data_IF_873055799734
#
_entry.id   IF_873055799734
#
_cell.length_a   1.000
_cell.length_b   1.000
_cell.length_c   1.000
_cell.angle_alpha   90.00
_cell.angle_beta   90.00
_cell.angle_gamma   90.00
#
_symmetry.space_group_name_H-M   'P 1'
#
loop_
_entity.id
_entity.type
_entity.pdbx_description
1 polymer ?
#
# COMPACT_ATOMS: atom_id res chain seq x y z
N UNK A 1 2.40 19.31 55.27
CA UNK A 1 1.98 18.52 53.52
C UNK A 1 1.88 16.91 54.68
N UNK A 2 0.64 16.31 54.49
CA UNK A 2 0.22 15.03 55.64
C UNK A 2 0.75 13.90 53.97
N UNK A 3 1.70 12.47 55.30
CA UNK A 3 2.11 11.62 54.28
C UNK A 3 1.94 10.82 53.33
N UNK A 4 0.15 11.17 53.62
CA UNK A 4 -0.84 10.69 52.82
C UNK A 4 -1.18 11.58 51.18
N UNK A 5 -0.92 12.67 51.04
CA UNK A 5 -0.88 13.73 50.44
C UNK A 5 0.41 13.25 49.38
N UNK A 6 1.21 13.20 50.32
CA UNK A 6 3.13 12.84 49.09
C UNK A 6 3.37 11.17 48.47
N UNK A 7 1.76 10.03 49.16
CA UNK A 7 1.84 9.17 48.87
C UNK A 7 1.00 8.91 47.55
N UNK A 8 -0.02 10.01 47.58
CA UNK A 8 -0.52 10.22 46.48
C UNK A 8 -0.19 10.61 45.50
N UNK A 9 0.42 11.80 45.47
CA UNK A 9 1.48 12.35 44.46
C UNK A 9 2.63 11.56 43.81
N UNK A 10 3.15 10.35 44.57
CA UNK A 10 3.92 9.31 44.47
C UNK A 10 3.54 8.78 43.68
N UNK A 11 2.02 8.02 43.84
CA UNK A 11 1.68 7.32 43.31
C UNK A 11 1.12 7.82 41.51
N UNK A 12 1.01 8.80 41.72
CA UNK A 12 0.31 9.62 40.67
C UNK A 12 1.75 10.02 39.34
N UNK A 13 2.65 9.86 40.04
CA UNK A 13 3.98 10.06 39.18
C UNK A 13 4.59 8.86 38.69
N UNK A 14 5.03 8.97 37.40
CA UNK A 14 4.92 7.84 36.60
C UNK A 14 6.47 7.71 36.80
N UNK A 15 7.30 6.26 37.45
CA UNK A 15 8.02 5.82 38.35
C UNK A 15 8.90 5.84 36.93
N UNK A 16 8.38 5.76 35.74
CA UNK A 16 9.53 5.53 34.59
C UNK A 16 9.12 6.78 33.74
N UNK A 17 9.94 7.52 33.00
CA UNK A 17 9.59 8.44 31.81
C UNK A 17 8.75 7.78 31.09
N UNK A 18 7.89 8.79 30.32
CA UNK A 18 7.18 8.07 29.16
C UNK A 18 8.21 8.08 28.08
N UNK A 19 8.22 6.81 27.40
CA UNK A 19 8.97 6.64 25.76
C UNK A 19 8.81 7.58 25.15
N UNK A 20 7.88 7.94 24.76
CA UNK A 20 7.24 8.43 23.73
C UNK A 20 6.82 10.23 24.47
N UNK A 21 7.85 10.94 24.10
CA UNK A 21 7.40 12.15 24.76
C UNK A 21 7.39 12.63 23.91
N UNK A 22 6.84 14.08 23.59
CA UNK A 22 7.19 15.46 22.70
C UNK A 22 8.60 15.99 23.19
N UNK A 23 9.20 15.99 22.18
CA UNK A 23 10.59 16.71 22.48
C UNK A 23 11.68 15.52 22.06
N UNK A 24 11.71 14.41 22.62
CA UNK A 24 12.34 13.75 22.21
C UNK A 24 12.98 13.07 21.46
N UNK A 25 14.11 12.03 20.69
CA UNK A 25 14.53 11.78 19.61
C UNK A 25 13.85 10.70 19.18
N UNK A 26 13.31 9.92 19.80
CA UNK A 26 12.27 8.81 19.20
C UNK A 26 10.81 8.89 18.69
N UNK A 27 10.08 9.88 19.44
CA UNK A 27 8.91 10.84 19.30
C UNK A 27 9.09 11.49 17.71
N UNK A 28 10.31 12.56 17.43
CA UNK A 28 10.40 13.05 16.72
C UNK A 28 10.50 12.04 15.25
N UNK A 29 11.12 10.82 14.97
CA UNK A 29 11.28 9.66 14.69
C UNK A 29 9.54 9.00 14.25
N UNK A 30 8.84 8.66 15.40
CA UNK A 30 8.01 8.23 15.25
C UNK A 30 6.78 9.14 14.54
N UNK A 31 6.65 10.39 14.77
CA UNK A 31 5.77 11.67 14.59
C UNK A 31 5.80 11.78 12.87
N UNK A 32 7.17 11.88 12.40
CA UNK A 32 7.66 11.58 10.71
C UNK A 32 7.26 10.78 10.52
N UNK A 33 7.14 9.49 10.92
CA UNK A 33 6.79 8.53 9.95
C UNK A 33 5.58 7.94 9.96
N UNK A 34 4.36 8.81 10.95
CA UNK A 34 3.28 8.73 11.09
C UNK A 34 2.77 10.12 9.79
N UNK A 35 3.43 11.20 9.73
CA UNK A 35 3.36 12.03 8.50
C UNK A 35 3.41 11.37 7.32
N UNK A 36 4.05 10.32 7.11
CA UNK A 36 4.32 9.30 6.04
C UNK A 36 3.02 8.61 6.04
N UNK A 37 2.56 8.64 6.57
CA UNK A 37 1.03 7.87 6.85
C UNK A 37 1.42 6.11 7.02
N UNK A 38 2.53 5.49 7.69
CA UNK A 38 2.49 4.73 7.93
C UNK A 38 2.24 4.05 9.55
N UNK A 39 1.72 2.76 9.32
CA UNK A 39 0.91 2.59 10.39
C UNK A 39 1.96 2.29 11.46
N UNK A 40 1.59 2.38 13.58
CA UNK A 40 2.25 2.14 14.53
C UNK A 40 3.15 1.03 14.00
N UNK A 41 2.47 -0.22 13.08
CA UNK A 41 2.73 -1.79 13.41
C UNK A 41 4.07 -1.54 12.33
N UNK A 42 3.97 -1.04 11.49
CA UNK A 42 5.04 -0.24 10.16
C UNK A 42 6.12 0.09 11.48
N UNK A 43 5.94 1.12 11.86
CA UNK A 43 6.59 2.12 12.44
C UNK A 43 7.85 1.20 13.41
N UNK A 44 6.83 0.38 14.16
CA UNK A 44 7.33 -0.65 15.52
C UNK A 44 8.76 -1.62 14.62
N UNK A 45 8.18 -2.03 13.41
CA UNK A 45 9.03 -2.86 12.49
C UNK A 45 10.08 -2.23 12.21
N UNK A 46 9.94 -0.73 11.66
CA UNK A 46 11.04 0.03 10.84
C UNK A 46 12.13 0.18 12.00
N UNK A 47 11.34 1.08 13.37
CA UNK A 47 12.27 0.74 14.53
C UNK A 47 13.62 -0.23 14.68
N UNK A 48 12.55 -1.30 14.83
CA UNK A 48 13.77 -2.42 15.38
C UNK A 48 14.38 -2.57 14.06
N UNK A 49 14.79 -2.84 13.13
CA UNK A 49 15.23 -2.98 11.73
C UNK A 49 16.24 -2.23 11.81
N UNK A 50 16.23 -0.95 11.94
CA UNK A 50 16.82 0.68 11.97
C UNK A 50 18.03 0.15 13.08
N UNK A 51 17.25 -0.12 14.38
CA UNK A 51 17.59 -0.28 15.67
C UNK A 51 18.27 -1.50 16.78
N UNK A 52 18.83 -2.42 15.82
CA UNK A 52 18.35 -3.84 16.66
C UNK A 52 19.39 -4.46 17.53
N UNK A 53 19.00 -4.87 18.89
CA UNK A 53 19.64 -4.64 19.81
C UNK A 53 19.71 -3.39 20.99
N UNK A 54 18.83 -2.18 20.24
CA UNK A 54 18.91 -1.12 21.19
C UNK A 54 17.61 -0.58 21.31
N UNK A 55 16.56 -1.38 22.83
CA UNK A 55 15.44 -1.20 23.04
C UNK A 55 15.04 0.41 23.54
N UNK A 56 16.05 0.94 23.97
CA UNK A 56 15.62 2.48 24.21
C UNK A 56 15.37 3.53 22.95
N UNK A 57 15.97 3.05 21.76
CA UNK A 57 15.46 3.82 20.32
C UNK A 57 14.06 2.51 19.60
N UNK A 58 13.62 1.71 19.99
CA UNK A 58 12.75 1.10 19.88
C UNK A 58 10.79 1.36 20.40
N UNK A 59 10.37 1.38 19.88
CA UNK A 59 8.74 1.41 20.27
C UNK A 59 7.55 0.10 19.66
N UNK A 60 7.33 -0.15 20.70
CA UNK A 60 6.24 -0.99 20.31
C UNK A 60 4.93 -0.24 19.24
N UNK A 61 4.10 -0.96 18.74
CA UNK A 61 2.51 -0.48 18.30
C UNK A 61 1.72 0.10 19.53
N UNK A 62 2.31 -1.20 20.14
CA UNK A 62 0.98 -0.07 21.61
C UNK A 62 1.12 0.90 22.17
N UNK A 63 2.59 1.39 22.35
CA UNK A 63 3.26 2.04 22.84
C UNK A 63 3.21 3.46 22.31
N UNK A 64 3.24 3.50 21.38
CA UNK A 64 2.68 4.21 19.87
C UNK A 64 1.00 4.88 20.03
N UNK A 65 0.40 3.64 20.05
CA UNK A 65 -0.93 4.26 20.25
C UNK A 65 -1.20 4.46 21.17
N UNK A 66 -0.70 4.28 22.61
CA UNK A 66 -1.14 5.18 24.14
C UNK A 66 -0.57 6.18 23.82
N UNK A 67 0.81 6.63 23.01
CA UNK A 67 1.27 8.26 23.59
C UNK A 67 0.15 8.94 22.45
N UNK A 68 -0.61 8.55 20.95
CA UNK A 68 -1.22 9.52 20.31
C UNK A 68 -2.98 9.49 21.00
N UNK A 69 -3.16 8.30 21.54
CA UNK A 69 -4.18 8.88 22.11
C UNK A 69 -4.21 9.29 23.46
N UNK A 70 -3.14 9.21 24.69
CA UNK A 70 -2.98 10.23 25.93
C UNK A 70 -2.67 11.55 25.81
N UNK A 71 -1.95 12.05 24.27
CA UNK A 71 -2.29 13.31 23.97
C UNK A 71 -3.03 14.36 24.17
N UNK A 72 -3.09 15.69 24.74
CA UNK A 72 -4.17 16.56 24.88
C UNK A 72 -4.52 17.17 23.58
N UNK A 73 -5.82 17.03 23.84
CA UNK A 73 -6.68 17.63 22.59
C UNK A 73 -6.07 18.99 22.02
N UNK A 74 -6.19 18.91 20.53
CA UNK A 74 -5.19 19.93 19.87
C UNK A 74 -5.06 19.57 18.05
N UNK A 75 -4.65 20.31 17.55
CA UNK A 75 -4.28 20.20 16.34
C UNK A 75 -3.52 19.47 15.77
N UNK A 76 -1.50 19.27 16.51
CA UNK A 76 -1.16 18.12 16.38
C UNK A 76 -1.75 16.58 16.73
N UNK A 77 -2.43 15.99 17.62
CA UNK A 77 -3.15 15.42 17.64
C UNK A 77 -4.09 14.79 16.85
N UNK A 78 -5.07 15.46 16.41
CA UNK A 78 -5.77 15.51 15.16
C UNK A 78 -4.80 14.97 13.82
N UNK A 79 -4.54 16.48 13.90
CA UNK A 79 -2.80 15.96 12.31
C UNK A 79 -2.48 14.04 12.55
N UNK A 80 -2.48 13.77 13.39
CA UNK A 80 -1.49 12.79 13.79
C UNK A 80 -2.77 11.38 13.73
N UNK A 81 -3.42 11.65 14.32
CA UNK A 81 -4.87 10.38 13.97
C UNK A 81 -5.18 10.84 12.48
N UNK A 82 -5.49 11.78 12.30
CA UNK A 82 -5.72 11.32 10.82
C UNK A 82 -4.40 10.71 9.79
N UNK A 83 -3.39 10.46 10.07
CA UNK A 83 -2.40 10.16 9.37
C UNK A 83 -2.94 8.23 9.57
N UNK A 84 -3.78 8.17 10.86
CA UNK A 84 -4.02 6.73 10.94
C UNK A 84 -4.96 6.02 10.17
N UNK A 85 -4.59 4.81 9.78
CA UNK A 85 -5.52 3.87 8.45
C UNK A 85 -6.95 4.05 9.59
N UNK A 86 -8.04 4.81 8.65
CA UNK A 86 -9.19 4.70 9.20
C UNK A 86 -9.48 3.72 10.13
N UNK A 87 -10.46 3.95 11.01
CA UNK A 87 -11.05 2.71 11.65
C UNK A 87 -12.48 2.48 10.94
N UNK A 88 -12.92 1.25 10.82
CA UNK A 88 -13.70 0.41 10.18
C UNK A 88 -14.87 1.42 9.97
N UNK A 89 -15.08 1.72 8.53
CA UNK A 89 -16.54 2.01 8.70
C UNK A 89 -17.70 0.75 7.88
N UNK A 90 -18.68 0.98 8.43
CA UNK A 90 -19.46 -0.58 8.65
C UNK A 90 -19.59 -1.25 7.10
N UNK A 91 -19.76 -2.52 7.84
CA UNK A 91 -19.46 -3.50 6.02
C UNK A 91 -20.84 -3.16 5.59
N UNK A 92 -21.23 -2.54 4.43
CA UNK A 92 -22.48 -2.22 3.90
C UNK A 92 -23.11 -3.83 3.18
N UNK A 93 -23.80 -4.52 3.27
CA UNK A 93 -24.14 -5.83 2.46
C UNK A 93 -23.67 -5.01 0.65
N UNK A 94 -23.11 -5.86 -0.30
CA UNK A 94 -22.87 -6.39 -1.62
C UNK A 94 -24.61 -6.65 -1.94
N UNK A 95 -24.96 -5.53 -2.64
CA UNK A 95 -26.24 -5.58 -3.73
C UNK A 95 -25.95 -6.50 -4.99
N UNK A 96 -26.17 -7.85 -4.73
CA UNK A 96 -26.23 -8.86 -5.55
C UNK A 96 -27.04 -8.11 -7.11
N UNK A 97 -26.52 -7.73 -7.58
CA UNK A 97 -27.20 -7.55 -9.63
C UNK A 97 -26.43 -8.77 -10.37
N UNK A 98 -27.39 -8.53 -11.03
CA UNK A 98 -27.35 -10.07 -12.31
C UNK A 98 -26.26 -9.18 -12.79
N UNK A 99 -25.04 -9.95 -13.79
CA UNK A 99 -24.33 -9.75 -14.62
C UNK A 99 -24.54 -9.60 -16.02
N UNK A 100 -25.06 -8.95 -16.48
CA UNK A 100 -25.91 -8.17 -17.83
C UNK A 100 -24.42 -7.95 -18.90
N UNK A 101 -22.80 -8.35 -18.41
CA UNK A 101 -22.04 -7.66 -19.01
C UNK A 101 -21.39 -9.20 -20.23
N UNK A 102 -21.37 -8.43 -21.37
CA UNK A 102 -21.22 -9.33 -22.43
C UNK A 102 -19.66 -9.77 -22.41
N UNK A 103 -20.00 -11.24 -22.61
CA UNK A 103 -18.42 -12.19 -22.39
C UNK A 103 -17.39 -11.19 -23.37
N UNK A 104 -16.27 -11.64 -22.99
CA UNK A 104 -14.97 -11.20 -23.62
C UNK A 104 -14.90 -12.26 -24.38
N UNK A 105 -14.15 -11.92 -26.02
CA UNK A 105 -14.04 -13.38 -26.12
C UNK A 105 -12.08 -13.46 -26.29
N UNK A 106 -12.01 -14.69 -26.29
CA UNK A 106 -10.43 -15.52 -26.53
C UNK A 106 -10.19 -15.15 -25.16
N UNK A 107 -10.89 -15.17 -23.89
CA UNK A 107 -10.14 -15.06 -22.36
C UNK A 107 -9.58 -16.19 -22.14
N UNK A 108 -7.89 -16.63 -21.66
CA UNK A 108 -7.74 -17.40 -20.98
C UNK A 108 -7.97 -17.31 -19.61
N UNK A 109 -8.52 -18.69 -19.24
CA UNK A 109 -9.00 -18.75 -17.64
C UNK A 109 -7.86 -18.93 -16.33
N UNK A 110 -8.16 -18.12 -15.47
CA UNK A 110 -7.07 -18.51 -14.15
C UNK A 110 -6.70 -19.83 -14.56
N UNK A 111 -7.57 -20.59 -14.59
CA UNK A 111 -7.45 -22.40 -14.10
C UNK A 111 -6.51 -22.85 -15.43
N UNK A 112 -6.36 -22.27 -16.39
CA UNK A 112 -4.82 -22.83 -17.26
C UNK A 112 -3.39 -21.91 -17.38
N UNK A 113 -3.67 -21.22 -15.60
CA UNK A 113 -2.13 -20.45 -14.91
C UNK A 113 -1.44 -21.25 -14.96
N UNK A 114 -0.24 -21.85 -15.04
CA UNK A 114 1.22 -22.37 -14.56
C UNK A 114 1.12 -22.35 -12.63
N UNK A 115 1.23 -23.80 -12.32
CA UNK A 115 1.28 -23.83 -11.01
C UNK A 115 2.34 -22.72 -10.00
N UNK A 116 3.11 -22.71 -10.44
CA UNK A 116 4.32 -21.78 -10.04
C UNK A 116 3.85 -20.44 -9.72
N UNK A 117 2.77 -19.62 -10.55
CA UNK A 117 2.27 -18.63 -10.60
C UNK A 117 1.38 -18.38 -9.03
N UNK A 118 0.96 -19.61 -8.57
CA UNK A 118 -0.19 -19.81 -7.47
C UNK A 118 1.04 -19.57 -6.12
N UNK A 119 1.99 -20.14 -6.05
CA UNK A 119 3.30 -20.30 -5.22
C UNK A 119 3.56 -18.94 -5.03
N UNK A 120 3.81 -17.87 -5.62
CA UNK A 120 4.18 -16.73 -5.47
C UNK A 120 5.54 -16.66 -5.24
N UNK A 121 6.27 -17.68 -5.70
CA UNK A 121 7.76 -17.60 -6.09
C UNK A 121 8.20 -16.53 -6.72
N UNK A 122 8.07 -17.12 -7.46
CA UNK A 122 8.94 -16.01 -8.91
C UNK A 122 8.15 -14.95 -9.46
N UNK A 123 9.42 -13.54 -9.12
CA UNK A 123 8.72 -12.25 -9.43
C UNK A 123 8.21 -12.22 -10.80
N UNK A 124 7.10 -11.29 -11.32
CA UNK A 124 6.92 -11.22 -12.64
C UNK A 124 5.62 -11.42 -13.31
N UNK A 125 4.73 -12.38 -12.37
CA UNK A 125 3.04 -12.22 -12.05
C UNK A 125 2.58 -11.39 -11.47
N UNK A 126 1.89 -10.82 -12.08
CA UNK A 126 0.59 -9.56 -11.95
C UNK A 126 -0.65 -9.93 -11.44
N UNK A 127 -1.47 -9.16 -10.88
CA UNK A 127 -2.53 -8.57 -10.65
C UNK A 127 -3.00 -7.18 -10.88
N UNK A 128 -4.09 -7.21 -12.02
CA UNK A 128 -4.41 -5.53 -12.28
C UNK A 128 -5.77 -5.22 -11.93
N UNK A 129 -5.91 -4.32 -12.13
CA UNK A 129 -7.88 -3.48 -11.59
C UNK A 129 -7.99 -2.48 -12.14
N UNK A 130 -8.56 -1.78 -11.96
CA UNK A 130 -8.97 0.10 -12.03
C UNK A 130 -9.57 0.64 -10.91
N UNK A 131 -8.94 1.45 -10.32
CA UNK A 131 -9.02 2.69 -9.69
C UNK A 131 -10.10 3.25 -9.71
N UNK A 132 -11.39 3.51 -9.36
CA UNK A 132 -12.69 4.29 -10.17
C UNK A 132 -12.12 5.89 -9.07
N UNK A 133 -12.10 6.78 -9.85
CA UNK A 133 -11.97 8.80 -9.08
C UNK A 133 -13.64 8.39 -9.31
N UNK A 134 -14.08 10.05 -8.83
CA UNK A 134 -15.67 10.30 -8.63
C UNK A 134 -16.62 10.30 -9.78
N UNK A 135 -17.54 9.92 -9.06
CA UNK A 135 -18.91 9.33 -10.41
C UNK A 135 -18.24 8.12 -11.36
N UNK A 136 -17.04 7.50 -11.28
CA UNK A 136 -15.82 6.93 -12.26
C UNK A 136 -16.20 7.07 -13.50
N UNK A 137 -16.09 8.73 -13.57
CA UNK A 137 -15.30 9.35 -14.94
C UNK A 137 -13.58 9.53 -15.27
N UNK A 138 -13.02 9.35 -14.04
CA UNK A 138 -11.50 8.97 -13.87
C UNK A 138 -11.12 7.75 -13.61
N UNK A 139 -9.78 7.29 -13.92
CA UNK A 139 -9.57 5.99 -13.83
C UNK A 139 -8.25 6.03 -13.44
N UNK A 140 -7.70 4.86 -12.23
CA UNK A 140 -5.53 4.88 -12.56
C UNK A 140 -5.71 3.32 -12.39
N UNK A 141 -4.86 2.95 -13.37
CA UNK A 141 -4.66 1.21 -13.09
C UNK A 141 -3.34 0.96 -12.36
N UNK A 142 -3.70 0.09 -11.65
CA UNK A 142 -3.34 -0.80 -10.19
C UNK A 142 -2.64 -2.08 -11.09
N UNK A 143 -0.78 -2.30 -10.88
CA UNK A 143 -0.76 -3.18 -11.04
C UNK A 143 0.21 -3.91 -10.27
N UNK A 144 -0.13 -5.15 -9.48
CA UNK A 144 0.34 -5.19 -8.07
C UNK A 144 1.62 -6.75 -8.14
N UNK A 145 2.58 -6.77 -8.10
CA UNK A 145 3.47 -8.04 -8.65
C UNK A 145 3.50 -8.82 -7.41
N UNK A 146 3.36 -10.36 -7.49
CA UNK A 146 2.29 -11.27 -6.95
C UNK A 146 3.18 -11.48 -5.52
N UNK A 147 4.34 -11.85 -5.75
CA UNK A 147 5.78 -12.24 -4.71
C UNK A 147 5.83 -10.83 -3.81
N UNK A 148 6.41 -10.61 -4.81
CA UNK A 148 7.15 -9.18 -3.44
C UNK A 148 6.37 -7.79 -3.40
N UNK A 149 4.78 -8.01 -3.66
CA UNK A 149 3.48 -6.79 -3.23
C UNK A 149 4.28 -5.43 -4.04
N UNK A 150 4.97 -5.55 -5.32
CA UNK A 150 5.21 -4.24 -6.01
C UNK A 150 4.69 -4.17 -6.50
N UNK A 151 3.99 -2.16 -6.07
CA UNK A 151 2.99 -2.07 -6.85
C UNK A 151 3.61 -0.90 -7.79
N UNK A 152 2.63 -0.52 -9.58
CA UNK A 152 3.02 0.23 -10.37
C UNK A 152 1.48 1.09 -10.34
N UNK A 153 1.56 2.15 -10.84
CA UNK A 153 0.34 2.84 -11.26
C UNK A 153 0.11 3.31 -12.62
N UNK A 154 -0.82 3.34 -13.52
CA UNK A 154 -0.85 3.78 -14.70
C UNK A 154 -1.82 4.64 -14.76
N UNK A 155 -1.25 5.91 -15.57
CA UNK A 155 -2.52 6.99 -15.91
C UNK A 155 -3.22 6.18 -16.52
N UNK A 156 -4.44 6.64 -16.65
CA UNK A 156 -5.35 6.08 -17.95
C UNK A 156 -6.44 7.18 -18.07
N UNK A 157 -6.17 7.49 -19.61
CA UNK A 157 -7.04 8.92 -19.98
C UNK A 157 -8.67 8.71 -19.15
N UNK A 158 -9.21 7.21 -19.78
CA UNK A 158 -10.71 7.12 -19.57
C UNK A 158 -10.83 5.72 -19.22
N UNK A 159 -12.09 5.22 -19.08
CA UNK A 159 -12.25 3.38 -18.65
C UNK A 159 -12.62 2.68 -20.10
N UNK A 160 -12.01 3.62 -21.16
CA UNK A 160 -12.05 2.59 -22.69
C UNK A 160 -11.02 1.75 -22.87
N UNK A 161 -10.88 0.71 -23.78
CA UNK A 161 -10.31 -0.35 -23.61
C UNK A 161 -8.92 0.34 -24.09
N UNK A 162 -8.98 1.08 -25.32
CA UNK A 162 -7.47 1.65 -25.78
C UNK A 162 -6.54 2.64 -24.62
N UNK A 163 -8.03 3.09 -23.84
CA UNK A 163 -6.58 4.07 -23.02
C UNK A 163 -6.36 2.83 -22.31
N UNK A 164 -6.62 1.80 -21.52
CA UNK A 164 -6.35 0.64 -20.72
C UNK A 164 -5.52 -0.03 -21.14
N UNK A 165 -5.31 -0.39 -22.77
CA UNK A 165 -4.15 -0.89 -23.12
C UNK A 165 -2.93 0.18 -23.19
N UNK A 166 -3.40 1.19 -23.52
CA UNK A 166 -1.98 2.10 -23.40
C UNK A 166 -1.24 2.59 -22.42
N UNK A 167 -2.26 2.49 -21.77
CA UNK A 167 -1.98 3.06 -19.87
C UNK A 167 -0.83 1.89 -19.54
N UNK A 168 -1.53 0.50 -19.55
CA UNK A 168 -0.66 -0.61 -19.30
C UNK A 168 0.43 -1.08 -19.96
N UNK A 169 0.45 -0.91 -21.52
CA UNK A 169 1.57 -0.92 -21.71
C UNK A 169 2.64 -0.37 -21.49
N UNK A 170 2.24 1.54 -21.82
CA UNK A 170 3.03 1.84 -20.66
C UNK A 170 4.09 1.83 -19.28
N UNK A 171 3.64 1.67 -18.44
CA UNK A 171 3.84 1.24 -17.49
C UNK A 171 4.66 -0.04 -17.18
N UNK A 172 3.79 -1.42 -18.11
CA UNK A 172 4.99 -2.52 -18.05
C UNK A 172 5.97 -2.73 -19.08
N UNK A 173 6.01 -1.90 -19.99
CA UNK A 173 7.25 -1.86 -20.83
C UNK A 173 8.27 -0.94 -19.83
N UNK A 174 8.61 -0.56 -18.78
CA UNK A 174 9.37 -0.05 -18.18
C UNK A 174 9.84 -1.08 -17.06
N UNK A 175 9.18 -2.47 -17.23
CA UNK A 175 9.66 -3.55 -16.59
C UNK A 175 10.47 -4.39 -17.03
N UNK A 176 11.33 -4.54 -16.64
CA UNK A 176 12.44 -5.99 -17.60
C UNK A 176 11.27 -6.87 -18.11
N UNK A 177 11.61 -7.39 -18.77
CA UNK A 177 10.93 -8.67 -19.79
C UNK A 177 11.15 -9.62 -19.38
N UNK A 178 12.36 -10.36 -18.32
CA UNK A 178 12.63 -11.25 -16.98
C UNK A 178 11.17 -11.01 -15.55
N UNK A 179 10.64 -10.02 -15.81
CA UNK A 179 9.64 -9.37 -14.12
C UNK A 179 8.18 -9.07 -14.62
N UNK A 180 8.31 -9.12 -16.15
CA UNK A 180 6.68 -9.51 -16.66
C UNK A 180 6.11 -10.21 -17.63
N UNK A 181 5.75 -11.28 -16.56
CA UNK A 181 5.54 -12.54 -17.37
C UNK A 181 4.08 -12.66 -17.72
N UNK A 182 3.35 -12.62 -16.65
CA UNK A 182 1.67 -12.62 -16.93
C UNK A 182 1.18 -11.70 -15.92
N UNK A 183 -0.07 -11.36 -16.49
CA UNK A 183 -0.88 -10.06 -16.21
C UNK A 183 -2.58 -11.18 -15.44
N UNK A 184 -3.19 -11.15 -14.20
CA UNK A 184 -4.32 -11.30 -13.71
C UNK A 184 -5.32 -10.22 -13.53
N UNK A 185 -6.25 -10.31 -14.41
CA UNK A 185 -7.26 -9.13 -14.37
C UNK A 185 -8.72 -9.96 -13.74
N UNK A 186 -9.71 -8.88 -13.98
CA UNK A 186 -11.04 -9.32 -13.97
C UNK A 186 -11.89 -9.77 -15.25
N UNK A 187 -13.26 -9.70 -15.85
CA UNK A 187 -13.67 -9.74 -16.36
C UNK A 187 -14.03 -8.63 -17.05
N UNK A 188 -13.28 -7.38 -17.08
CA UNK A 188 -13.73 -5.54 -17.47
C UNK A 188 -14.00 -5.57 -18.86
N UNK A 189 -14.26 -4.96 -19.20
CA UNK A 189 -14.85 -4.69 -20.70
C UNK A 189 -13.45 -3.63 -21.17
N UNK A 190 -12.76 -2.99 -20.02
CA UNK A 190 -11.54 -2.78 -20.20
C UNK A 190 -10.33 -3.05 -20.67
N UNK A 191 -10.73 -4.59 -20.81
CA UNK A 191 -9.51 -5.63 -20.86
C UNK A 191 -9.88 -6.30 -22.24
N UNK A 192 -11.12 -5.80 -23.20
CA UNK A 192 -11.33 -6.50 -24.61
C UNK A 192 -10.30 -6.58 -25.36
N UNK A 193 -9.28 -5.73 -25.82
CA UNK A 193 -8.08 -6.05 -26.39
C UNK A 193 -7.08 -6.63 -25.43
N UNK A 194 -7.16 -7.32 -24.82
CA UNK A 194 -6.04 -7.76 -24.20
C UNK A 194 -4.87 -8.88 -24.92
N UNK A 195 -5.58 -8.86 -25.61
CA UNK A 195 -4.43 -9.98 -26.88
C UNK A 195 -3.45 -8.77 -27.75
N UNK A 196 -3.97 -7.63 -27.71
CA UNK A 196 -3.17 -6.66 -28.32
C UNK A 196 -2.14 -6.01 -26.80
N UNK A 197 -2.73 -6.33 -25.77
CA UNK A 197 -1.49 -5.95 -24.84
C UNK A 197 -0.33 -6.74 -24.54
N UNK A 198 -0.71 -8.09 -24.45
CA UNK A 198 0.09 -9.35 -24.69
C UNK A 198 1.22 -8.98 -25.84
N UNK A 199 0.79 -8.53 -27.20
CA UNK A 199 1.52 -8.49 -28.44
C UNK A 199 2.45 -7.25 -28.30
N UNK A 200 1.78 -6.44 -27.37
CA UNK A 200 3.17 -4.99 -27.06
C UNK A 200 4.07 -5.44 -25.87
N UNK A 201 3.78 -5.75 -25.00
CA UNK A 201 4.12 -5.93 -24.04
C UNK A 201 4.85 -7.50 -23.43
N UNK A 202 4.29 -8.43 -24.22
CA UNK A 202 4.94 -10.10 -23.90
C UNK A 202 4.44 -10.70 -22.95
N UNK A 203 3.02 -9.89 -22.01
CA UNK A 203 2.53 -10.69 -20.76
C UNK A 203 1.63 -11.43 -21.12
N UNK A 204 1.54 -12.37 -20.49
CA UNK A 204 0.09 -13.66 -20.47
C UNK A 204 -1.02 -13.17 -20.27
N UNK A 205 -2.09 -12.75 -20.33
CA UNK A 205 -3.28 -12.63 -19.53
C UNK A 205 -3.86 -13.49 -19.07
N UNK A 206 -4.66 -13.32 -18.22
CA UNK A 206 -5.26 -14.74 -17.45
C UNK A 206 -6.54 -13.91 -16.68
N UNK A 207 -7.85 -14.52 -17.13
CA UNK A 207 -8.94 -13.94 -15.93
C UNK A 207 -9.82 -15.07 -15.31
N UNK A 208 -9.65 -13.84 -14.31
CA UNK A 208 -10.36 -14.38 -13.15
C UNK A 208 -11.57 -14.73 -13.04
N UNK A 209 -12.03 -16.19 -12.55
CA UNK A 209 -13.67 -16.33 -12.58
C UNK A 209 -14.62 -14.89 -12.28
N UNK A 210 -15.81 -14.99 -12.84
CA UNK A 210 -16.60 -13.74 -12.10
C UNK A 210 -16.83 -14.30 -10.78
N UNK A 211 -17.29 -13.19 -10.21
CA UNK A 211 -17.42 -12.85 -8.83
C UNK A 211 -16.36 -13.79 -7.62
N UNK A 212 -15.16 -13.98 -7.82
CA UNK A 212 -14.32 -14.56 -7.54
C UNK A 212 -13.20 -13.87 -7.47
N UNK A 213 -13.52 -12.86 -6.08
CA UNK A 213 -12.29 -11.39 -5.30
C UNK A 213 -11.05 -12.07 -4.81
N UNK A 214 -11.33 -13.11 -4.37
CA UNK A 214 -10.16 -13.95 -3.67
C UNK A 214 -9.20 -14.84 -4.46
N UNK A 215 -9.26 -14.54 -6.05
CA UNK A 215 -8.55 -14.77 -7.09
C UNK A 215 -7.54 -13.77 -7.12
N UNK A 216 -7.92 -12.52 -6.52
CA UNK A 216 -7.06 -11.34 -6.58
C UNK A 216 -6.77 -10.65 -5.62
N UNK A 217 -7.06 -10.98 -4.36
CA UNK A 217 -6.91 -10.72 -2.70
C UNK A 217 -5.64 -9.59 -3.10
N UNK A 218 -4.50 -9.63 -3.45
CA UNK A 218 -3.78 -9.25 -3.59
C UNK A 218 -3.93 -7.54 -3.92
N UNK A 219 -4.67 -7.65 -5.13
CA UNK A 219 -4.84 -5.94 -5.75
C UNK A 219 -5.58 -5.32 -4.86
N UNK A 220 -6.71 -6.40 -4.71
CA UNK A 220 -8.20 -5.40 -3.80
C UNK A 220 -7.73 -4.82 -2.78
N UNK A 221 -6.61 -5.79 -1.68
CA UNK A 221 -5.75 -5.11 -0.36
C UNK A 221 -4.98 -3.69 -0.60
N UNK A 222 -4.26 -3.87 -1.87
CA UNK A 222 -3.40 -2.72 -2.74
C UNK A 222 -4.80 -1.56 -2.47
N UNK A 223 -5.81 -1.70 -3.32
CA UNK A 223 -6.67 -1.20 -3.94
C UNK A 223 -6.89 -0.05 -2.37
N UNK A 224 -7.13 -0.97 -1.56
CA UNK A 224 -7.65 -0.55 -0.10
C UNK A 224 -6.80 0.57 0.83
N UNK A 225 -5.46 0.38 0.09
CA UNK A 225 -4.29 1.27 1.28
C UNK A 225 -3.98 2.27 -0.49
N UNK A 226 -3.97 2.04 -1.69
CA UNK A 226 -4.49 3.24 -2.57
C UNK A 226 -5.36 4.37 -2.05
N UNK A 227 -6.29 3.91 -1.74
CA UNK A 227 -7.33 4.66 -1.22
C UNK A 227 -6.87 5.90 -0.23
N UNK A 228 -6.30 5.68 0.13
CA UNK A 228 -5.47 7.13 1.81
C UNK A 228 -5.00 8.47 0.57
N UNK A 229 -4.94 8.11 -0.89
CA UNK A 229 -4.08 9.47 -2.00
C UNK A 229 -5.36 9.35 -3.34
N UNK A 230 -5.89 7.92 -3.41
CA UNK A 230 -6.99 8.15 -3.99
C UNK A 230 -8.39 7.75 -4.07
N UNK A 231 -8.47 9.07 -3.32
CA UNK A 231 -10.36 8.79 -2.92
C UNK A 231 -11.13 8.72 -3.66
N UNK A 232 -12.45 7.67 -3.54
CA UNK A 232 -13.26 7.99 -4.46
C UNK A 232 -14.52 8.85 -5.13
N UNK A 233 -14.00 10.23 -4.36
CA UNK A 233 -14.86 11.28 -4.64
C UNK A 233 -13.63 12.26 -5.09
N UNK A 234 -12.66 12.09 -5.58
CA UNK A 234 -11.75 12.70 -6.04
C UNK A 234 -11.67 12.63 -7.60
N UNK A 235 -11.39 13.40 -8.51
CA UNK A 235 -10.84 13.15 -9.92
C UNK A 235 -9.77 13.22 -9.76
N UNK A 236 -8.83 11.77 -10.67
CA UNK A 236 -7.75 10.86 -10.38
C UNK A 236 -7.51 11.52 -11.75
N UNK A 237 -8.45 12.09 -12.64
CA UNK A 237 -7.25 12.12 -14.41
C UNK A 237 -6.57 13.92 -14.37
N UNK A 238 -6.66 14.51 -13.34
CA UNK A 238 -5.57 16.09 -13.21
C UNK A 238 -4.28 15.48 -13.03
N UNK A 239 -3.94 14.04 -11.75
CA UNK A 239 -2.82 13.31 -11.86
C UNK A 239 -2.06 13.13 -13.17
N UNK A 240 -1.13 13.38 -12.72
CA UNK A 240 0.41 13.18 -14.02
C UNK A 240 1.14 11.66 -13.47
N UNK A 241 1.73 10.56 -14.32
CA UNK A 241 2.17 9.96 -14.44
C UNK A 241 3.32 10.03 -13.23
N UNK A 242 4.16 11.04 -12.98
CA UNK A 242 4.93 11.02 -12.25
C UNK A 242 4.30 11.41 -10.55
N UNK A 243 3.14 11.38 -10.64
CA UNK A 243 2.47 11.66 -9.08
C UNK A 243 2.35 10.26 -8.99
N UNK A 244 1.49 9.33 -9.59
CA UNK A 244 0.99 8.32 -9.28
C UNK A 244 2.29 7.55 -9.04
N UNK A 245 3.73 7.55 -9.77
CA UNK A 245 4.79 6.84 -9.70
C UNK A 245 5.18 7.34 -8.30
N UNK A 246 5.16 8.21 -7.58
CA UNK A 246 5.50 8.91 -6.28
C UNK A 246 4.52 8.23 -5.15
N UNK A 247 3.19 7.81 -5.60
CA UNK A 247 2.45 7.35 -4.82
C UNK A 247 2.81 5.91 -4.18
N UNK A 248 2.78 5.12 -5.74
CA UNK A 248 3.25 4.05 -5.88
C UNK A 248 4.88 3.63 -5.23
N UNK A 249 5.41 4.15 -4.85
CA UNK A 249 6.76 4.49 -4.40
C UNK A 249 6.74 4.53 -2.77
N UNK A 250 6.14 5.52 -2.41
CA UNK A 250 5.38 5.40 -0.83
C UNK A 250 4.57 3.85 -0.52
N UNK A 251 4.37 2.91 -1.16
CA UNK A 251 3.53 2.09 -0.68
C UNK A 251 5.03 1.10 -1.19
N UNK A 252 5.88 1.15 -1.92
CA UNK A 252 6.97 0.07 -2.60
C UNK A 252 7.99 0.19 -0.97
N UNK A 253 8.13 1.24 -0.46
CA UNK A 253 9.02 1.66 0.47
C UNK A 253 8.19 1.18 1.78
N UNK A 254 6.93 0.77 1.78
CA UNK A 254 6.77 0.51 3.20
C UNK A 254 6.90 -1.09 3.35
N UNK A 255 7.19 -1.14 4.92
CA UNK A 255 7.35 -2.64 5.35
C UNK A 255 6.16 -3.10 5.46
N UNK A 256 6.09 -5.00 4.66
CA UNK A 256 4.74 -6.14 5.04
C UNK A 256 5.55 -6.75 5.65
N UNK A 257 4.15 -6.78 6.62
CA UNK A 257 4.42 -7.82 7.97
C UNK A 257 4.26 -9.62 6.93
N UNK A 258 3.80 -9.47 6.08
CA UNK A 258 3.96 -11.00 5.24
C UNK A 258 4.96 -11.18 4.74
N UNK A 259 5.90 -9.90 4.05
CA UNK A 259 7.16 -9.94 3.87
C UNK A 259 8.08 -9.94 4.72
N UNK A 260 7.82 -10.89 5.73
CA UNK A 260 8.99 -10.67 6.73
C UNK A 260 9.41 -8.83 7.48
N UNK A 261 8.58 -7.79 7.30
CA UNK A 261 8.96 -6.60 7.59
C UNK A 261 10.06 -6.01 6.24
N UNK A 262 10.41 -6.88 5.23
CA UNK A 262 10.45 -6.20 4.07
C UNK A 262 9.65 -5.25 3.45
N UNK A 263 10.44 -4.01 2.37
CA UNK A 263 9.89 -3.64 1.69
C UNK A 263 9.33 -4.19 0.25
N UNK A 264 8.42 -3.80 -0.34
CA UNK A 264 8.49 -4.33 -1.81
C UNK A 264 9.28 -4.10 -2.63
N UNK A 265 9.50 -3.03 -2.85
CA UNK A 265 11.12 -2.16 -3.33
C UNK A 265 12.14 -2.65 -2.92
N UNK A 266 12.78 -3.41 -2.15
CA UNK A 266 13.49 -4.50 -1.57
C UNK A 266 13.88 -5.50 -2.07
N UNK A 267 12.63 -6.01 -2.57
CA UNK A 267 12.59 -7.47 -2.96
C UNK A 267 12.50 -7.62 -4.52
N UNK A 268 11.74 -6.49 -4.80
CA UNK A 268 11.57 -6.00 -6.59
C UNK A 268 13.07 -5.09 -6.96
N UNK A 269 13.39 -4.33 -6.12
CA UNK A 269 14.53 -4.14 -6.61
C UNK A 269 15.99 -4.11 -5.80
N UNK A 270 16.39 -4.97 -5.84
CA UNK A 270 17.45 -5.44 -4.78
C UNK A 270 18.69 -4.59 -5.15
N UNK A 271 19.20 -4.56 -6.46
CA UNK A 271 20.14 -4.05 -6.24
C UNK A 271 20.32 -2.32 -6.17
N UNK A 272 19.05 -1.74 -6.44
CA UNK A 272 18.78 -0.42 -6.49
C UNK A 272 17.92 0.06 -5.42
N UNK A 273 17.41 -0.30 -4.39
CA UNK A 273 16.93 0.35 -3.01
C UNK A 273 18.07 -0.01 -2.22
N UNK A 274 18.33 0.02 -0.90
CA UNK A 274 19.03 0.55 0.21
C UNK A 274 17.91 0.66 0.96
N UNK A 275 17.26 -0.24 1.97
CA UNK A 275 16.80 0.01 2.83
C UNK A 275 17.09 0.89 4.10
N UNK A 276 18.28 0.50 4.44
CA UNK A 276 18.92 1.53 5.85
C UNK A 276 18.97 2.99 5.25
N UNK A 277 19.75 2.95 3.72
CA UNK A 277 20.23 4.53 3.84
C UNK A 277 18.81 5.36 3.35
N UNK A 278 18.05 4.70 2.93
CA UNK A 278 16.36 4.97 2.67
C UNK A 278 15.44 5.53 3.71
N UNK A 279 15.38 4.81 5.10
CA UNK A 279 15.28 5.12 6.53
C UNK A 279 15.78 5.70 6.89
N UNK A 280 17.54 5.98 7.01
CA UNK A 280 18.14 6.97 7.54
C UNK A 280 18.04 8.37 7.61
N UNK A 281 17.79 8.14 5.90
CA UNK A 281 17.32 9.82 5.53
C UNK A 281 16.17 10.47 5.70
N UNK A 282 15.25 9.41 5.73
CA UNK A 282 13.51 9.84 6.43
C UNK A 282 13.64 10.27 8.05
N UNK A 283 14.25 9.54 9.08
CA UNK A 283 14.49 9.49 10.36
C UNK A 283 15.51 10.34 10.68
N UNK A 284 16.47 11.00 9.98
CA UNK A 284 17.61 12.00 10.20
C UNK A 284 16.80 13.30 10.54
N UNK A 285 17.10 13.67 11.84
CA UNK A 285 16.99 14.98 12.24
C UNK A 285 17.15 15.98 11.05
N UNK A 286 16.86 16.88 10.66
CA UNK A 286 17.69 18.04 10.38
C UNK A 286 18.43 18.70 10.90
N UNK A 287 19.76 18.70 10.67
CA UNK A 287 20.69 19.37 11.98
C UNK A 287 20.95 20.96 11.39
#
# INVERSE_FOLDING_TARGET
MLAQERAVLLAQTPRVSRRLEPGNGLWEQVVRLLRRRHSPEQISGILRRMHPGEPQRNASHETIYTALYAMPQGELRSELLSCLRQARRRRLPRARGEDRRGKLTDMVSIHMRPPEIEERIIPGHWEGDLIKGSRGKSVVGTLVERSTLFVTLAKIRDATTDAAVAGFSHVLKRIDAQRRLSLTYDQGREMAAHQRLTKITGVKVYFADPHSPWQRGINENTNGLLRQYLPKNADLSVLKQSELDAIAWQLNTRPRKTLGWKCPAELFLPKSFDYAAYYKAIVALPT
#
